data_IF_605310398335
#
_entry.id   IF_605310398335
#
_cell.length_a   1.000
_cell.length_b   1.000
_cell.length_c   1.000
_cell.angle_alpha   90.00
_cell.angle_beta   90.00
_cell.angle_gamma   90.00
#
_symmetry.space_group_name_H-M   'P 1'
#
loop_
_entity.id
_entity.type
_entity.pdbx_description
1 polymer ?
#
# COMPACT_ATOMS: atom_id res chain seq x y z
N UNK A 1 7.66 -28.09 0.04
CA UNK A 1 8.21 -28.35 1.45
C UNK A 1 6.98 -27.73 2.57
N UNK A 2 6.09 -28.62 3.90
CA UNK A 2 5.37 -27.95 4.58
C UNK A 2 5.92 -27.44 5.67
N UNK A 3 5.31 -26.03 5.66
CA UNK A 3 6.15 -25.66 7.66
C UNK A 3 5.75 -26.01 8.52
N UNK A 4 5.92 -27.09 9.68
CA UNK A 4 5.21 -27.75 10.51
C UNK A 4 5.44 -27.01 11.25
N UNK A 5 4.79 -26.01 12.23
CA UNK A 5 4.70 -25.54 13.42
C UNK A 5 4.42 -25.77 14.79
N UNK A 6 4.97 -26.36 15.62
CA UNK A 6 4.71 -27.10 16.73
C UNK A 6 4.30 -25.83 18.29
N UNK A 7 3.25 -25.70 18.06
CA UNK A 7 2.82 -24.31 19.44
C UNK A 7 2.90 -25.34 20.43
N UNK A 8 3.93 -25.12 21.40
CA UNK A 8 3.75 -25.46 22.94
C UNK A 8 3.57 -23.89 23.74
N UNK A 9 1.96 -24.42 24.54
CA UNK A 9 1.92 -23.49 25.36
C UNK A 9 1.82 -23.77 26.88
N UNK A 10 2.57 -22.30 27.34
CA UNK A 10 3.34 -22.48 28.85
C UNK A 10 2.65 -22.20 30.03
N UNK A 11 2.63 -23.10 31.21
CA UNK A 11 2.38 -22.36 32.31
C UNK A 11 3.02 -21.55 33.61
N UNK A 12 4.19 -21.49 32.68
CA UNK A 12 5.76 -20.86 33.12
C UNK A 12 5.73 -19.69 33.24
N UNK A 13 6.16 -18.95 34.21
CA UNK A 13 6.51 -17.07 34.14
C UNK A 13 8.29 -17.45 33.51
N UNK A 14 8.76 -16.49 32.57
CA UNK A 14 9.56 -15.90 32.14
C UNK A 14 10.00 -15.06 32.80
N UNK A 15 11.33 -14.23 32.81
CA UNK A 15 11.74 -13.41 33.82
C UNK A 15 12.86 -12.95 32.68
N UNK A 16 11.93 -11.30 31.95
CA UNK A 16 13.17 -10.41 31.47
C UNK A 16 13.90 -9.00 32.07
N UNK A 17 14.55 -8.80 31.77
CA UNK A 17 15.03 -7.79 32.26
C UNK A 17 15.54 -6.51 30.94
N UNK A 18 15.23 -5.04 31.51
CA UNK A 18 15.54 -3.89 30.72
C UNK A 18 16.77 -3.51 30.73
N UNK A 19 17.44 -2.21 30.01
CA UNK A 19 18.54 -2.01 30.56
C UNK A 19 19.68 -1.53 31.50
N UNK A 20 18.33 -1.02 32.07
CA UNK A 20 18.47 -0.73 33.99
C UNK A 20 18.04 -1.68 34.82
N UNK A 21 18.12 -2.92 34.32
CA UNK A 21 18.76 -4.39 34.89
C UNK A 21 16.90 -4.29 35.87
N UNK A 22 15.91 -3.52 35.52
CA UNK A 22 14.35 -4.08 36.32
C UNK A 22 13.82 -4.38 35.74
N UNK A 23 13.45 -5.67 36.69
CA UNK A 23 12.76 -7.24 35.73
C UNK A 23 11.34 -6.74 35.21
N UNK A 24 10.77 -7.31 34.45
CA UNK A 24 9.59 -7.68 33.48
C UNK A 24 9.28 -9.08 33.37
N UNK A 25 8.35 -9.44 34.32
CA UNK A 25 7.39 -10.80 34.31
C UNK A 25 6.63 -10.74 33.42
N UNK A 26 6.87 -11.86 32.46
CA UNK A 26 6.09 -12.40 31.14
C UNK A 26 5.54 -13.28 31.21
N UNK A 27 3.99 -14.46 30.98
CA UNK A 27 3.23 -15.34 31.72
C UNK A 27 2.46 -15.56 29.81
N UNK A 28 1.87 -16.47 30.10
CA UNK A 28 1.05 -17.13 28.79
C UNK A 28 2.14 -17.59 27.81
N UNK A 29 2.97 -17.61 27.71
CA UNK A 29 4.52 -17.73 26.52
C UNK A 29 3.86 -18.86 25.62
N UNK A 30 4.72 -18.80 24.34
CA UNK A 30 4.56 -19.43 23.37
C UNK A 30 6.03 -19.25 22.93
N UNK A 31 6.92 -20.06 22.31
CA UNK A 31 8.28 -20.24 21.72
C UNK A 31 8.13 -20.91 20.56
N UNK A 32 8.56 -20.31 19.45
CA UNK A 32 8.22 -21.34 18.07
C UNK A 32 10.07 -20.78 17.33
N UNK A 33 10.56 -21.98 16.94
CA UNK A 33 11.51 -21.94 16.13
C UNK A 33 11.15 -22.49 14.73
N UNK A 34 11.86 -21.38 13.85
CA UNK A 34 11.78 -21.58 12.52
C UNK A 34 13.55 -21.97 11.88
N UNK A 35 13.20 -22.96 11.19
CA UNK A 35 14.11 -23.90 10.49
C UNK A 35 14.96 -23.74 9.57
N UNK A 36 16.19 -23.99 8.99
CA UNK A 36 16.02 -24.22 7.11
C UNK A 36 17.86 -24.71 7.22
N UNK A 37 17.99 -25.71 6.87
CA UNK A 37 19.00 -26.62 6.48
C UNK A 37 19.47 -27.03 8.08
N UNK A 38 18.90 -27.34 9.05
CA UNK A 38 18.61 -27.37 10.35
C UNK A 38 19.63 -26.32 11.15
N UNK A 39 19.80 -24.77 10.55
CA UNK A 39 20.06 -23.82 10.92
C UNK A 39 18.84 -23.04 11.41
N UNK A 40 19.04 -22.59 12.67
CA UNK A 40 17.53 -21.37 13.49
C UNK A 40 17.79 -20.20 12.47
N UNK A 41 17.03 -19.83 11.81
CA UNK A 41 16.42 -18.53 11.11
C UNK A 41 15.74 -17.84 11.69
N UNK A 42 14.66 -18.08 12.47
CA UNK A 42 14.11 -17.44 13.31
C UNK A 42 13.59 -17.91 15.31
N UNK A 43 13.80 -17.01 16.25
CA UNK A 43 13.09 -17.87 17.07
C UNK A 43 11.80 -16.41 18.00
N UNK A 44 10.68 -17.31 17.41
CA UNK A 44 9.81 -16.32 18.15
C UNK A 44 9.23 -16.26 19.25
N UNK A 45 8.84 -15.36 20.51
CA UNK A 45 8.27 -15.53 21.37
C UNK A 45 7.30 -14.54 21.59
N UNK A 46 5.80 -15.27 21.62
CA UNK A 46 4.74 -14.63 22.10
C UNK A 46 3.95 -14.85 23.10
N UNK A 47 3.70 -13.50 23.77
CA UNK A 47 3.51 -13.62 25.60
C UNK A 47 2.08 -12.74 25.26
N UNK A 48 1.50 -12.64 26.57
CA UNK A 48 -0.09 -11.90 27.44
C UNK A 48 0.62 -11.40 28.82
N UNK A 49 0.16 -9.44 28.32
CA UNK A 49 0.58 -8.92 29.65
C UNK A 49 -0.91 -8.17 29.81
N UNK A 50 -1.09 -7.66 30.99
CA UNK A 50 -2.24 -7.08 31.73
C UNK A 50 -1.57 -5.40 30.87
N UNK A 51 -2.66 -4.60 30.57
CA UNK A 51 -2.20 -3.09 30.33
C UNK A 51 -1.53 -2.21 31.02
N UNK A 52 -1.25 -2.33 32.46
CA UNK A 52 -0.79 -1.91 33.41
C UNK A 52 0.83 -2.16 32.29
N UNK A 53 1.35 -3.15 32.57
CA UNK A 53 2.60 -3.69 32.13
C UNK A 53 2.95 -3.40 30.47
N UNK A 54 1.70 -3.46 29.82
CA UNK A 54 1.95 -2.34 28.74
C UNK A 54 2.22 -1.11 28.37
N UNK A 55 1.90 -0.33 29.66
CA UNK A 55 1.86 1.04 29.78
C UNK A 55 3.34 1.11 29.50
N UNK A 56 4.19 0.16 30.74
CA UNK A 56 5.30 0.19 30.60
C UNK A 56 6.74 0.09 29.70
N UNK A 57 5.94 -0.99 28.90
CA UNK A 57 6.54 -1.91 27.48
C UNK A 57 6.56 -0.87 26.50
N UNK A 58 5.27 0.08 26.34
CA UNK A 58 5.53 1.22 25.73
C UNK A 58 6.38 2.41 25.75
N UNK A 59 5.81 2.74 27.32
CA UNK A 59 7.02 3.91 27.28
C UNK A 59 8.31 3.99 27.50
N UNK A 60 8.79 2.93 27.82
CA UNK A 60 10.31 2.26 28.30
C UNK A 60 10.83 1.71 26.70
N UNK A 61 9.37 1.64 25.60
CA UNK A 61 9.88 1.38 24.53
C UNK A 61 11.04 -0.37 24.30
N UNK A 62 10.21 -0.91 25.25
CA UNK A 62 11.28 -2.54 25.67
C UNK A 62 10.49 -3.25 24.13
N UNK A 63 11.14 -4.02 23.96
CA UNK A 63 11.44 -5.14 22.62
C UNK A 63 11.45 -4.17 21.45
N UNK A 64 12.26 -3.16 21.95
CA UNK A 64 12.64 -2.03 20.66
C UNK A 64 11.19 -2.00 19.75
N UNK A 65 10.56 -1.55 20.79
CA UNK A 65 8.96 -1.07 20.43
C UNK A 65 9.04 0.59 19.93
N UNK A 66 9.66 1.40 19.40
CA UNK A 66 9.95 2.88 19.07
C UNK A 66 8.51 3.28 18.32
N UNK A 67 7.78 3.99 18.78
CA UNK A 67 6.89 4.69 18.14
C UNK A 67 6.92 4.90 16.54
N UNK A 68 7.67 4.99 16.27
CA UNK A 68 7.81 5.54 14.69
C UNK A 68 8.02 4.11 13.76
N UNK A 69 8.24 2.94 14.53
CA UNK A 69 8.22 2.02 13.59
C UNK A 69 6.73 1.26 13.60
N UNK A 70 5.70 1.88 14.22
CA UNK A 70 4.40 1.23 14.38
C UNK A 70 3.55 1.61 13.16
N UNK A 71 2.79 0.70 13.04
CA UNK A 71 1.24 0.68 12.03
C UNK A 71 -0.08 0.41 12.37
N UNK A 72 -1.01 0.84 12.69
CA UNK A 72 -2.25 0.84 12.69
C UNK A 72 -3.03 -0.78 11.95
N UNK A 73 -3.27 -1.62 12.45
CA UNK A 73 -3.94 -2.23 12.28
C UNK A 73 -5.80 -2.46 11.78
N UNK A 74 -6.35 -0.99 12.78
CA UNK A 74 -7.50 -0.82 13.24
C UNK A 74 -7.32 0.70 13.86
N UNK A 75 -8.84 1.18 14.09
CA UNK A 75 -8.96 2.16 14.49
C UNK A 75 -9.79 2.02 16.10
N UNK A 76 -8.94 1.88 17.13
CA UNK A 76 -9.39 1.06 18.02
C UNK A 76 -8.37 1.41 19.59
N UNK A 77 -8.82 1.77 20.84
CA UNK A 77 -7.86 1.56 22.10
C UNK A 77 -7.83 -0.05 22.28
N UNK A 78 -6.54 -0.31 23.23
CA UNK A 78 -6.78 -1.27 24.36
C UNK A 78 -7.87 -1.40 25.08
N UNK A 79 -8.36 -2.45 25.44
CA UNK A 79 -9.91 -2.18 26.67
C UNK A 79 -8.70 -2.69 27.87
N UNK A 80 -8.83 -2.07 29.30
CA UNK A 80 -8.27 -1.75 30.07
C UNK A 80 -8.27 -3.10 31.03
N UNK A 81 -9.16 -4.62 30.92
CA UNK A 81 -9.61 -5.27 31.72
C UNK A 81 -9.32 -6.56 31.00
N UNK A 82 -8.64 -6.20 29.86
CA UNK A 82 -8.28 -7.29 28.60
C UNK A 82 -6.47 -7.51 28.62
N UNK A 83 -6.06 -8.64 28.54
CA UNK A 83 -4.64 -9.02 28.18
C UNK A 83 -4.93 -8.79 26.88
N UNK A 84 -3.01 -7.98 26.65
CA UNK A 84 -2.85 -7.46 25.80
C UNK A 84 -1.84 -8.79 24.78
N UNK A 85 -1.92 -9.19 24.22
CA UNK A 85 -0.91 -10.21 23.12
C UNK A 85 0.49 -9.05 22.68
N UNK A 86 1.24 -9.72 23.02
CA UNK A 86 2.80 -9.23 22.36
C UNK A 86 3.51 -10.60 21.65
N UNK A 87 3.64 -10.27 20.31
CA UNK A 87 4.76 -11.50 19.28
C UNK A 87 6.29 -10.54 19.23
N UNK A 88 6.95 -11.22 19.38
CA UNK A 88 8.16 -10.93 19.36
C UNK A 88 9.26 -11.83 18.49
N UNK A 89 10.65 -11.21 18.32
CA UNK A 89 11.28 -12.30 16.99
C UNK A 89 12.83 -11.82 17.93
N UNK A 90 13.44 -12.80 18.25
CA UNK A 90 15.08 -12.36 18.85
C UNK A 90 15.82 -11.85 17.84
N UNK A 91 16.48 -11.50 18.05
CA UNK A 91 17.88 -10.64 17.07
C UNK A 91 18.56 -11.47 16.37
N UNK A 92 18.78 -11.72 15.23
CA UNK A 92 19.51 -12.85 14.64
C UNK A 92 20.68 -12.84 14.39
N UNK A 93 21.94 -12.14 15.41
CA UNK A 93 23.03 -11.53 16.20
C UNK A 93 23.27 -12.43 17.72
N UNK A 94 21.76 -13.20 18.01
CA UNK A 94 21.82 -13.91 19.48
C UNK A 94 21.05 -15.53 18.77
N UNK A 95 20.64 -15.65 17.28
CA UNK A 95 20.17 -17.27 17.29
C UNK A 95 21.45 -18.15 17.15
N UNK A 96 22.54 -17.70 16.86
CA UNK A 96 24.08 -18.55 17.01
C UNK A 96 23.93 -19.12 18.74
N UNK A 97 23.48 -18.27 19.34
CA UNK A 97 23.67 -18.74 20.36
C UNK A 97 22.90 -19.53 21.42
N UNK A 98 21.80 -19.33 20.86
CA UNK A 98 20.37 -20.08 21.26
C UNK A 98 20.64 -21.59 20.40
N UNK A 99 20.84 -21.84 19.40
CA UNK A 99 21.32 -23.02 18.46
C UNK A 99 22.36 -24.00 19.41
N UNK A 100 23.34 -23.14 19.66
CA UNK A 100 23.89 -24.19 20.68
C UNK A 100 24.03 -24.74 21.61
N UNK A 101 22.42 -24.50 22.22
CA UNK A 101 21.56 -25.37 23.61
C UNK A 101 20.05 -25.64 23.27
N UNK A 102 19.69 -25.40 22.02
CA UNK A 102 18.27 -25.88 21.13
C UNK A 102 18.37 -26.12 20.36
N UNK A 103 17.26 -27.11 19.61
CA UNK A 103 17.49 -28.09 18.32
C UNK A 103 15.30 -28.03 18.39
N UNK A 104 14.91 -27.94 19.12
CA UNK A 104 13.81 -27.62 19.15
C UNK A 104 13.02 -26.96 20.27
N UNK A 105 11.33 -26.61 19.93
CA UNK A 105 11.30 -25.38 20.69
C UNK A 105 10.78 -25.87 22.15
N UNK A 106 10.89 -27.16 22.36
CA UNK A 106 11.09 -27.43 23.93
C UNK A 106 12.06 -27.25 24.81
N UNK A 107 13.41 -27.84 23.96
CA UNK A 107 14.53 -26.94 24.70
C UNK A 107 15.16 -25.45 24.82
N UNK A 108 14.58 -25.05 23.68
CA UNK A 108 15.13 -23.69 23.53
C UNK A 108 14.34 -22.53 24.77
N UNK A 109 12.68 -23.50 24.61
CA UNK A 109 11.98 -22.89 25.90
C UNK A 109 12.70 -23.35 27.42
N UNK A 110 13.26 -24.55 27.16
CA UNK A 110 13.90 -25.05 28.56
C UNK A 110 15.18 -24.44 28.75
N UNK A 111 15.85 -23.82 27.92
CA UNK A 111 17.24 -23.21 28.13
C UNK A 111 16.80 -21.70 28.61
N UNK A 112 16.00 -21.01 28.07
CA UNK A 112 15.82 -19.81 28.73
C UNK A 112 15.00 -19.87 30.03
N UNK A 113 14.35 -20.55 30.35
CA UNK A 113 13.88 -20.49 32.00
C UNK A 113 14.97 -21.26 32.83
N UNK A 114 15.81 -22.14 32.14
CA UNK A 114 16.76 -22.19 33.13
C UNK A 114 17.82 -20.92 33.60
N UNK A 115 18.11 -20.17 32.26
CA UNK A 115 18.86 -19.00 32.58
C UNK A 115 18.40 -18.02 33.45
N UNK A 116 16.94 -17.88 33.50
CA UNK A 116 16.61 -17.13 34.78
C UNK A 116 17.07 -17.58 36.14
N UNK A 117 17.55 -18.74 36.15
CA UNK A 117 18.07 -19.28 37.64
C UNK A 117 19.62 -19.27 37.34
N UNK A 118 20.00 -19.78 36.45
CA UNK A 118 21.88 -19.91 36.50
C UNK A 118 22.49 -18.19 35.61
N UNK A 119 21.93 -17.56 34.91
CA UNK A 119 22.85 -16.37 34.06
C UNK A 119 21.35 -15.62 33.88
N UNK A 120 20.93 -15.16 35.06
CA UNK A 120 19.92 -13.93 35.21
C UNK A 120 20.65 -12.69 33.91
N UNK A 121 21.67 -12.52 33.73
CA UNK A 121 22.12 -11.11 33.37
C UNK A 121 22.87 -11.50 31.62
N UNK A 122 22.18 -13.31 31.21
CA UNK A 122 22.40 -13.54 29.97
C UNK A 122 21.65 -12.33 28.94
N UNK A 123 22.38 -12.22 27.70
CA UNK A 123 21.71 -11.67 26.71
C UNK A 123 20.24 -11.78 26.31
N UNK A 124 20.15 -13.30 26.11
CA UNK A 124 18.76 -13.69 25.80
C UNK A 124 17.39 -13.18 26.67
N UNK A 125 17.79 -13.08 27.87
CA UNK A 125 16.92 -12.34 28.84
C UNK A 125 16.42 -10.93 28.29
N UNK A 126 17.47 -10.19 27.71
CA UNK A 126 17.32 -9.01 27.86
C UNK A 126 16.31 -8.51 26.43
N UNK A 127 15.57 -7.55 27.11
CA UNK A 127 14.27 -7.02 26.20
C UNK A 127 14.58 -6.50 24.76
N UNK A 128 16.05 -5.78 24.95
CA UNK A 128 16.55 -5.27 24.01
C UNK A 128 16.93 -5.98 22.88
N UNK A 129 17.26 -7.63 23.31
CA UNK A 129 17.35 -8.56 22.52
C UNK A 129 15.96 -9.08 21.62
N UNK A 130 15.02 -8.56 22.27
CA UNK A 130 14.30 -8.86 20.92
C UNK A 130 13.19 -7.60 20.14
N UNK A 131 12.52 -8.15 19.14
CA UNK A 131 12.21 -7.17 18.37
C UNK A 131 10.43 -7.55 18.28
N UNK A 132 9.87 -6.60 18.65
CA UNK A 132 8.03 -6.74 19.21
C UNK A 132 7.94 -6.58 17.56
N UNK A 133 7.18 -7.35 16.72
CA UNK A 133 6.46 -7.62 15.47
C UNK A 133 5.36 -7.05 15.30
N UNK A 134 3.95 -7.72 16.38
CA UNK A 134 2.63 -7.52 16.38
C UNK A 134 2.25 -6.80 18.20
N UNK A 135 1.69 -6.19 18.63
CA UNK A 135 0.72 -6.07 19.64
C UNK A 135 -0.30 -5.88 19.22
N UNK A 136 -1.39 -6.98 19.61
CA UNK A 136 -2.81 -7.17 19.66
C UNK A 136 -3.43 -7.32 20.89
N UNK A 137 -4.88 -7.03 20.69
CA UNK A 137 -6.08 -7.60 21.93
C UNK A 137 -7.06 -7.99 20.80
N UNK A 138 -7.59 -9.00 21.06
CA UNK A 138 -9.16 -9.49 20.82
C UNK A 138 -9.86 -9.41 21.53
N UNK A 139 -10.99 -8.34 20.59
CA UNK A 139 -12.07 -7.61 21.19
C UNK A 139 -13.57 -8.19 20.93
N UNK A 140 -14.20 -8.46 20.74
CA UNK A 140 -15.70 -8.18 20.48
C UNK A 140 -15.62 -8.07 18.96
N UNK A 141 -15.63 -6.68 18.81
CA UNK A 141 -15.53 -5.52 17.50
C UNK A 141 -14.41 -5.98 16.35
N UNK A 142 -13.58 -7.21 17.01
CA UNK A 142 -12.38 -7.90 15.84
C UNK A 142 -11.36 -7.80 16.95
N UNK A 143 -9.99 -7.85 15.85
CA UNK A 143 -8.84 -7.51 16.50
C UNK A 143 -8.52 -6.02 16.38
N UNK A 144 -8.08 -5.39 17.69
CA UNK A 144 -7.10 -4.20 17.93
C UNK A 144 -5.99 -4.28 17.88
N UNK A 145 -4.90 -3.04 17.36
CA UNK A 145 -3.72 -3.34 17.91
C UNK A 145 -2.76 -2.98 16.44
N UNK A 146 -1.62 -3.13 16.69
CA UNK A 146 -0.67 -2.59 15.41
C UNK A 146 0.29 -3.41 15.14
N UNK A 147 0.70 -3.54 13.83
CA UNK A 147 2.07 -4.07 13.68
C UNK A 147 3.54 -3.28 13.58
N UNK A 148 4.68 -3.79 13.75
CA UNK A 148 5.80 -2.99 13.24
C UNK A 148 6.61 -2.91 12.27
N UNK A 149 7.27 -2.48 12.01
CA UNK A 149 8.36 -2.57 10.56
C UNK A 149 8.88 -4.10 10.24
N UNK A 150 9.33 -4.61 11.92
CA UNK A 150 9.61 -5.83 11.62
C UNK A 150 9.05 -6.75 11.15
N UNK A 151 7.45 -6.91 11.37
CA UNK A 151 6.84 -7.67 10.97
C UNK A 151 6.56 -7.63 9.33
N UNK A 152 6.89 -6.63 8.60
CA UNK A 152 7.22 -6.32 6.85
C UNK A 152 8.01 -6.59 7.00
N UNK A 153 9.89 -6.56 7.47
CA UNK A 153 10.53 -7.09 6.66
C UNK A 153 10.79 -8.60 6.56
N UNK A 154 10.07 -9.34 7.45
CA UNK A 154 10.00 -10.82 8.16
C UNK A 154 11.08 -10.91 8.82
N UNK A 155 11.01 -11.57 9.75
CA UNK A 155 12.42 -12.34 10.66
C UNK A 155 13.60 -13.03 9.76
N UNK A 156 13.32 -13.67 8.68
CA UNK A 156 13.93 -14.65 7.95
C UNK A 156 14.85 -13.81 7.69
N UNK A 157 14.26 -12.74 6.95
CA UNK A 157 15.33 -11.77 5.91
C UNK A 157 16.14 -10.81 6.61
N UNK A 158 15.84 -10.94 8.07
CA UNK A 158 17.02 -10.09 9.07
C UNK A 158 18.03 -10.72 9.45
N UNK A 159 17.60 -12.47 9.54
CA UNK A 159 18.91 -13.28 9.28
C UNK A 159 19.80 -13.57 8.52
N UNK A 160 19.37 -13.40 7.60
CA UNK A 160 20.40 -12.96 5.69
C UNK A 160 20.25 -11.84 5.31
N UNK A 161 20.60 -10.78 6.18
CA UNK A 161 20.24 -9.25 6.11
C UNK A 161 21.85 -9.36 4.70
N UNK A 162 23.04 -9.68 4.42
CA UNK A 162 24.05 -10.13 3.58
C UNK A 162 23.04 -10.07 1.91
N UNK A 163 22.03 -10.81 1.94
CA UNK A 163 21.45 -11.43 0.90
C UNK A 163 20.06 -10.67 0.77
N UNK A 164 19.29 -10.50 1.58
CA UNK A 164 17.96 -10.10 1.51
C UNK A 164 17.84 -8.56 1.30
N UNK A 165 18.68 -8.38 0.98
CA UNK A 165 18.74 -6.52 0.63
C UNK A 165 17.17 -5.99 0.07
N UNK A 166 16.71 -6.57 -1.09
CA UNK A 166 15.55 -6.22 -2.21
C UNK A 166 14.28 -6.58 -1.46
N UNK A 167 14.26 -7.83 -0.58
CA UNK A 167 13.05 -7.98 0.02
C UNK A 167 13.17 -6.96 1.93
N UNK A 168 13.71 -6.79 1.92
CA UNK A 168 14.26 -5.89 3.11
C UNK A 168 13.71 -4.41 2.69
N UNK A 169 14.13 -3.90 1.51
CA UNK A 169 13.61 -2.69 0.24
C UNK A 169 12.32 -3.05 0.69
N UNK A 170 11.24 -4.10 -0.02
CA UNK A 170 10.65 -3.92 -0.28
C UNK A 170 9.26 -4.39 0.97
N UNK A 171 9.64 -4.67 2.27
CA UNK A 171 9.15 -4.88 3.27
C UNK A 171 9.25 -2.95 3.84
N UNK A 172 10.07 -2.56 3.91
CA UNK A 172 10.02 -1.10 4.00
C UNK A 172 8.93 -0.37 3.55
N UNK A 173 9.04 -0.44 2.24
CA UNK A 173 8.05 0.12 0.99
C UNK A 173 7.04 -0.44 1.50
N UNK A 174 6.45 -1.40 1.46
CA UNK A 174 5.21 -2.00 2.01
C UNK A 174 4.57 -1.32 3.39
N UNK A 175 5.21 -1.01 4.37
CA UNK A 175 4.63 -0.40 5.73
C UNK A 175 4.83 0.76 5.73
N UNK A 176 5.35 1.34 4.94
CA UNK A 176 5.08 2.94 4.53
C UNK A 176 3.84 3.22 3.90
N UNK A 177 3.41 2.10 2.74
CA UNK A 177 2.27 2.31 2.05
C UNK A 177 1.14 1.99 2.85
N UNK A 178 1.41 1.18 3.52
CA UNK A 178 0.10 1.03 5.26
C UNK A 178 -0.18 2.12 5.87
N UNK A 179 1.06 2.45 6.32
CA UNK A 179 1.42 3.40 7.15
C UNK A 179 0.23 4.94 6.23
N UNK A 180 0.59 5.30 5.51
CA UNK A 180 0.06 6.35 4.72
C UNK A 180 -1.07 6.33 4.19
N UNK A 181 -1.99 5.03 3.87
CA UNK A 181 -3.54 4.83 4.38
C UNK A 181 -3.66 4.78 5.45
N UNK A 182 -3.33 4.25 6.51
CA UNK A 182 -3.90 4.48 7.65
C UNK A 182 -4.17 6.01 8.37
N UNK A 183 -3.27 7.07 7.74
CA UNK A 183 -2.89 8.35 8.13
C UNK A 183 -2.79 9.56 7.40
N UNK A 184 -4.46 8.97 6.53
CA UNK A 184 -4.72 10.25 5.61
C UNK A 184 -4.83 11.83 5.89
N UNK A 185 -4.58 11.54 7.46
CA UNK A 185 -4.33 13.14 7.51
C UNK A 185 -3.42 13.75 7.97
N UNK A 186 -2.20 12.61 7.92
CA UNK A 186 -0.96 13.37 7.95
C UNK A 186 -0.05 13.39 6.93
N UNK A 187 -0.62 12.96 5.60
CA UNK A 187 -0.10 12.96 4.30
C UNK A 187 0.47 14.34 4.05
N UNK A 188 1.35 15.02 4.78
CA UNK A 188 2.15 15.81 4.76
C UNK A 188 3.19 15.36 4.38
N UNK A 189 3.91 15.74 3.17
CA UNK A 189 5.52 15.45 2.79
C UNK A 189 6.25 14.97 3.87
N UNK A 190 6.48 16.13 4.91
CA UNK A 190 6.84 17.07 5.95
C UNK A 190 7.22 15.72 7.42
N UNK A 191 5.72 15.08 7.06
CA UNK A 191 5.27 14.03 7.86
C UNK A 191 5.97 12.59 8.06
N UNK A 192 6.01 12.24 6.42
CA UNK A 192 5.93 11.32 6.02
C UNK A 192 7.89 11.17 5.69
N UNK A 193 8.57 12.27 5.59
CA UNK A 193 10.16 12.67 5.70
C UNK A 193 10.66 12.53 7.05
N UNK A 194 10.01 13.09 7.80
CA UNK A 194 10.09 12.57 9.41
C UNK A 194 9.90 10.98 9.82
N UNK A 195 9.06 10.41 9.22
CA UNK A 195 8.50 9.23 9.46
C UNK A 195 10.23 8.52 9.14
N UNK A 196 10.56 8.69 7.62
CA UNK A 196 11.67 8.09 7.18
C UNK A 196 12.77 8.08 8.03
N UNK A 197 13.24 9.33 7.98
CA UNK A 197 14.02 9.87 8.99
C UNK A 197 14.54 8.69 10.50
N UNK A 198 13.50 8.44 10.99
CA UNK A 198 13.14 7.67 12.20
C UNK A 198 13.62 6.43 11.72
N UNK A 199 13.11 6.24 10.99
CA UNK A 199 13.31 4.37 10.25
C UNK A 199 14.52 4.29 9.66
N UNK A 200 15.17 5.43 9.04
CA UNK A 200 16.45 5.63 8.75
C UNK A 200 17.31 5.63 10.07
N UNK A 201 17.24 5.78 11.26
CA UNK A 201 18.08 5.88 12.08
C UNK A 201 17.91 4.95 12.98
N UNK A 202 16.69 4.24 13.51
CA UNK A 202 16.77 3.28 13.55
C UNK A 202 17.63 1.89 13.20
N UNK A 203 17.14 1.97 11.73
CA UNK A 203 17.80 0.84 11.43
C UNK A 203 19.50 0.98 11.77
N UNK A 204 20.23 1.94 11.67
CA UNK A 204 21.26 2.08 11.23
C UNK A 204 21.60 1.80 12.63
N UNK A 205 21.04 1.90 13.93
CA UNK A 205 21.49 1.41 15.24
C UNK A 205 21.08 0.18 15.17
N UNK A 206 20.19 -0.54 14.84
CA UNK A 206 20.45 -1.91 15.37
C UNK A 206 21.13 -3.08 14.58
N UNK A 207 20.83 -2.92 12.71
CA UNK A 207 21.74 -3.96 12.47
C UNK A 207 23.48 -3.12 11.50
N UNK A 208 23.63 -2.58 11.55
CA UNK A 208 24.77 -1.77 11.24
C UNK A 208 24.50 -1.63 9.46
N UNK A 209 22.74 -1.57 9.16
CA UNK A 209 22.99 -1.69 7.71
C UNK A 209 22.91 -0.05 7.54
N UNK A 210 24.14 -0.04 6.54
CA UNK A 210 23.96 1.18 5.92
C UNK A 210 23.20 1.26 4.37
N UNK A 211 22.10 2.26 4.83
CA UNK A 211 20.90 2.19 4.22
C UNK A 211 21.25 3.12 3.36
N UNK A 212 22.25 4.04 2.56
CA UNK A 212 22.79 4.78 1.59
C UNK A 212 22.56 4.34 0.34
N UNK A 213 22.09 3.54 0.33
CA UNK A 213 22.20 2.83 -1.25
C UNK A 213 20.48 1.91 -1.45
N UNK A 214 19.77 2.09 0.30
CA UNK A 214 19.15 1.31 -0.15
C UNK A 214 17.88 2.36 0.05
N UNK A 215 18.22 3.37 0.35
CA UNK A 215 17.00 4.29 0.97
C UNK A 215 17.34 5.10 -0.60
N UNK A 216 17.91 5.36 -1.47
CA UNK A 216 17.48 5.77 -2.96
C UNK A 216 16.48 4.90 -3.73
N UNK A 217 17.01 3.76 -3.27
CA UNK A 217 15.77 2.94 -4.09
C UNK A 217 14.74 2.35 -3.12
N UNK A 218 14.21 2.86 -1.83
CA UNK A 218 13.71 3.14 -1.02
C UNK A 218 12.28 4.10 -1.31
N UNK A 219 13.61 5.61 -1.43
CA UNK A 219 13.12 6.94 -1.65
C UNK A 219 12.60 6.90 -3.50
N UNK A 220 13.05 6.10 -3.90
CA UNK A 220 12.67 5.73 -5.32
C UNK A 220 11.51 4.97 -5.53
N UNK A 221 11.37 4.19 -5.09
CA UNK A 221 9.86 3.40 -5.24
C UNK A 221 8.76 3.92 -4.13
N UNK A 222 9.06 4.93 -3.21
CA UNK A 222 8.00 5.80 -2.76
C UNK A 222 7.46 6.60 -3.50
N UNK A 223 8.88 7.68 -4.43
CA UNK A 223 8.25 8.85 -4.90
C UNK A 223 7.70 8.33 -6.22
N UNK A 224 7.98 6.76 -6.57
CA UNK A 224 6.71 6.42 -7.89
C UNK A 224 5.40 5.90 -7.35
N UNK A 225 5.42 5.36 -6.04
CA UNK A 225 4.40 5.35 -5.52
C UNK A 225 3.26 6.48 -5.42
N UNK A 226 3.89 7.65 -5.08
CA UNK A 226 3.32 8.86 -4.15
C UNK A 226 3.02 9.65 -5.58
N UNK A 227 3.68 9.29 -6.62
CA UNK A 227 3.08 10.27 -7.54
C UNK A 227 1.66 9.46 -8.68
N UNK A 228 1.69 8.14 -8.82
CA UNK A 228 0.48 8.02 -9.47
C UNK A 228 -0.85 8.08 -8.40
N UNK A 229 -0.55 7.69 -6.93
CA UNK A 229 -1.72 8.18 -6.14
C UNK A 229 -1.97 10.38 -6.52
N UNK A 230 -0.76 10.76 -6.40
CA UNK A 230 -1.02 12.35 -6.51
C UNK A 230 -1.76 12.28 -8.30
N UNK A 231 -1.41 12.03 -8.85
CA UNK A 231 -2.71 12.03 -10.14
C UNK A 231 -3.51 11.74 -10.15
N UNK A 232 -4.32 10.73 -9.07
CA UNK A 232 -5.42 10.07 -8.72
C UNK A 232 -5.95 11.72 -8.03
N UNK A 233 -5.02 11.65 -7.40
CA UNK A 233 -6.07 13.16 -5.96
C UNK A 233 -6.27 14.25 -6.83
N UNK A 234 -5.32 14.36 -7.50
CA UNK A 234 -5.11 16.29 -8.06
C UNK A 234 -6.40 16.33 -8.88
N UNK A 235 -6.83 15.22 -9.81
CA UNK A 235 -7.78 14.46 -10.52
C UNK A 235 -9.08 14.51 -9.86
N UNK A 236 -9.26 13.93 -8.72
CA UNK A 236 -10.63 14.35 -8.06
C UNK A 236 -10.46 15.55 -7.34
N UNK A 237 -9.60 16.30 -7.33
CA UNK A 237 -9.65 18.00 -6.39
C UNK A 237 -9.77 18.38 -7.79
N UNK A 238 -9.67 18.50 -9.09
CA UNK A 238 -10.17 19.22 -10.11
C UNK A 238 -11.49 19.01 -10.31
N UNK A 239 -11.79 17.71 -10.49
CA UNK A 239 -13.01 18.09 -10.69
C UNK A 239 -14.64 18.32 -10.12
N UNK A 240 -13.81 18.34 -8.27
CA UNK A 240 -14.48 18.98 -7.30
C UNK A 240 -14.31 20.66 -7.20
N UNK A 241 -13.13 21.19 -7.69
CA UNK A 241 -12.97 22.40 -7.41
C UNK A 241 -14.11 23.18 -8.62
N UNK A 242 -14.29 22.41 -10.07
CA UNK A 242 -15.26 22.91 -11.54
C UNK A 242 -16.27 22.72 -11.10
N UNK A 243 -16.74 22.04 -9.85
CA UNK A 243 -17.70 22.06 -9.75
C UNK A 243 -18.92 20.73 -10.82
N UNK A 244 -18.08 19.71 -10.86
CA UNK A 244 -18.70 18.33 -11.57
C UNK A 244 -18.98 17.20 -10.72
N UNK A 245 -20.10 16.66 -10.87
CA UNK A 245 -20.36 15.53 -10.39
C UNK A 245 -19.90 14.24 -10.99
N UNK A 246 -19.52 13.72 -10.21
CA UNK A 246 -19.22 12.04 -9.96
C UNK A 246 -19.36 11.21 -9.12
N UNK A 247 -18.92 10.29 -9.30
CA UNK A 247 -18.96 8.82 -8.60
C UNK A 247 -17.26 8.14 -8.70
N UNK A 248 -16.87 7.56 -7.77
CA UNK A 248 -15.65 7.06 -7.97
C UNK A 248 -15.70 5.54 -7.94
N UNK A 249 -15.24 4.60 -8.74
CA UNK A 249 -15.86 3.37 -9.10
C UNK A 249 -14.60 2.39 -7.85
N UNK A 250 -15.74 1.85 -7.07
CA UNK A 250 -15.35 1.09 -5.79
C UNK A 250 -13.90 0.14 -6.04
N UNK A 251 -12.77 0.30 -5.65
CA UNK A 251 -11.53 -0.28 -6.06
C UNK A 251 -10.56 0.07 -7.03
N UNK A 252 -10.90 1.30 -7.87
CA UNK A 252 -10.55 1.54 -9.00
C UNK A 252 -10.14 2.93 -9.04
N UNK A 253 -9.08 3.25 -9.65
CA UNK A 253 -8.82 4.83 -9.74
C UNK A 253 -9.67 5.39 -10.79
N UNK A 254 -10.95 5.45 -11.31
CA UNK A 254 -11.54 6.14 -11.86
C UNK A 254 -12.43 6.45 -11.18
N UNK A 255 -13.16 8.04 -12.03
CA UNK A 255 -14.29 8.91 -12.09
C UNK A 255 -15.15 8.08 -12.87
N UNK A 256 -16.34 7.99 -12.52
CA UNK A 256 -17.58 7.91 -13.37
C UNK A 256 -18.40 9.27 -13.12
N UNK A 257 -18.57 10.33 -14.45
CA UNK A 257 -19.12 11.63 -14.47
C UNK A 257 -20.34 11.03 -15.46
N UNK A 258 -21.32 12.08 -15.40
CA UNK A 258 -22.52 11.91 -16.39
C UNK A 258 -22.25 13.64 -16.86
N UNK A 259 -22.11 13.52 -18.46
CA UNK A 259 -21.90 14.87 -18.72
C UNK A 259 -23.42 15.38 -20.07
N UNK A 260 -23.73 16.69 -19.83
CA UNK A 260 -24.84 16.90 -20.65
C UNK A 260 -24.53 17.91 -21.57
N UNK A 261 -23.90 17.84 -22.95
CA UNK A 261 -24.00 18.39 -23.74
C UNK A 261 -25.18 19.18 -24.74
N UNK A 262 -25.22 19.58 -25.65
CA UNK A 262 -26.06 20.48 -26.50
C UNK A 262 -26.57 19.56 -27.04
N UNK A 263 -26.22 18.56 -27.44
CA UNK A 263 -26.51 17.46 -29.08
C UNK A 263 -27.02 16.06 -27.91
N UNK A 264 -26.62 15.81 -26.47
CA UNK A 264 -26.94 14.88 -26.13
C UNK A 264 -26.06 14.09 -24.34
N UNK A 265 -26.40 13.33 -24.07
CA UNK A 265 -26.42 13.21 -22.51
C UNK A 265 -25.67 11.94 -22.46
N UNK A 266 -24.52 11.79 -21.43
CA UNK A 266 -23.55 10.42 -22.01
C UNK A 266 -22.68 10.43 -20.88
N UNK A 267 -21.84 9.35 -20.62
CA UNK A 267 -21.43 8.73 -19.41
C UNK A 267 -19.30 9.19 -19.83
N UNK A 268 -19.33 9.99 -18.70
CA UNK A 268 -17.44 10.18 -19.22
C UNK A 268 -16.62 9.12 -17.78
N UNK A 269 -15.52 8.79 -18.47
CA UNK A 269 -14.70 8.24 -17.46
C UNK A 269 -13.47 8.95 -17.26
N UNK A 270 -13.02 9.12 -15.85
CA UNK A 270 -11.55 9.87 -15.93
C UNK A 270 -10.69 9.15 -15.14
N UNK A 271 -9.60 8.45 -15.43
CA UNK A 271 -8.84 6.89 -15.54
C UNK A 271 -7.35 7.80 -14.87
N UNK A 272 -6.72 7.24 -14.19
CA UNK A 272 -5.43 6.88 -13.73
C UNK A 272 -4.44 5.92 -13.82
N UNK A 273 -4.14 6.01 -14.87
CA UNK A 273 -2.82 4.81 -15.18
C UNK A 273 -2.07 5.40 -14.25
N UNK A 274 -1.90 4.58 -12.97
CA UNK A 274 -0.49 4.51 -11.73
C UNK A 274 0.99 4.29 -12.14
N UNK A 275 0.98 3.18 -12.91
CA UNK A 275 2.65 2.84 -12.97
C UNK A 275 2.93 3.68 -14.24
N UNK A 276 1.70 3.47 -15.43
CA UNK A 276 2.37 4.96 -16.39
C UNK A 276 2.27 6.36 -16.26
N UNK A 277 2.03 6.92 -15.28
CA UNK A 277 1.93 7.93 -15.02
C UNK A 277 0.84 8.93 -15.75
N UNK A 278 -0.04 8.26 -15.99
CA UNK A 278 -0.71 8.93 -17.31
C UNK A 278 -2.09 9.29 -16.70
N UNK A 279 -3.06 10.34 -17.67
CA UNK A 279 -4.47 10.94 -17.01
C UNK A 279 -4.87 10.39 -18.36
N UNK A 280 -5.97 9.67 -18.43
CA UNK A 280 -6.94 9.11 -19.59
C UNK A 280 -8.62 9.80 -18.71
N UNK A 281 -9.26 10.54 -20.03
CA UNK A 281 -10.42 10.96 -19.98
C UNK A 281 -11.19 10.56 -21.23
N UNK A 282 -12.32 9.68 -20.98
CA UNK A 282 -13.16 9.21 -22.50
C UNK A 282 -14.67 9.72 -22.10
N UNK A 283 -14.94 10.13 -22.87
CA UNK A 283 -16.35 9.96 -23.75
C UNK A 283 -17.22 8.89 -23.99
N UNK A 284 -18.09 8.33 -23.97
CA UNK A 284 -18.69 6.80 -24.49
C UNK A 284 -20.05 7.75 -25.22
N UNK A 285 -19.93 7.40 -26.23
CA UNK A 285 -21.27 8.00 -26.93
C UNK A 285 -22.64 7.03 -26.65
N UNK A 286 -23.53 7.70 -26.59
CA UNK A 286 -24.76 7.27 -25.80
C UNK A 286 -25.49 6.09 -26.92
N UNK A 287 -25.08 5.57 -27.65
CA UNK A 287 -25.61 5.09 -29.18
C UNK A 287 -23.95 4.12 -29.11
N UNK A 288 -24.90 2.68 -29.28
CA UNK A 288 -23.66 1.97 -30.23
C UNK A 288 -24.47 1.86 -31.64
N UNK A 289 -22.71 1.60 -32.63
CA UNK A 289 -23.18 1.37 -34.03
C UNK A 289 -23.81 0.05 -34.48
N UNK A 290 -24.93 -0.18 -34.82
CA UNK A 290 -25.10 -1.23 -35.50
C UNK A 290 -24.00 -1.97 -36.73
N UNK A 291 -24.59 -3.69 -36.57
CA UNK A 291 -23.45 -4.04 -37.06
C UNK A 291 -22.83 -3.59 -38.83
N UNK A 292 -23.85 -3.42 -39.71
CA UNK A 292 -24.29 -2.81 -41.04
C UNK A 292 -23.91 -1.88 -41.57
N UNK A 293 -23.65 -0.71 -39.79
CA UNK A 293 -23.53 1.12 -40.16
C UNK A 293 -21.79 0.88 -39.46
N UNK A 294 -20.80 -0.05 -39.11
CA UNK A 294 -19.85 0.42 -38.63
C UNK A 294 -18.39 0.79 -39.55
N UNK A 295 -19.06 0.26 -41.00
CA UNK A 295 -17.80 0.62 -41.77
C UNK A 295 -18.01 1.98 -42.08
N UNK A 296 -19.47 2.53 -42.15
CA UNK A 296 -19.30 3.78 -42.51
C UNK A 296 -18.89 4.84 -41.21
N UNK A 297 -19.19 4.43 -40.27
CA UNK A 297 -19.16 4.85 -38.89
C UNK A 297 -17.47 5.41 -38.57
N UNK A 298 -17.33 4.13 -39.11
CA UNK A 298 -15.57 3.84 -39.14
C UNK A 298 -14.75 5.20 -39.75
N UNK A 299 -15.73 5.12 -41.25
CA UNK A 299 -14.82 5.71 -42.23
C UNK A 299 -14.96 7.52 -41.51
N UNK A 300 -16.24 7.65 -41.08
CA UNK A 300 -16.60 9.15 -40.57
C UNK A 300 -15.90 9.07 -39.27
N UNK A 301 -15.40 8.45 -38.46
CA UNK A 301 -14.95 9.11 -36.95
C UNK A 301 -13.24 9.01 -37.87
N UNK A 302 -12.84 8.57 -38.66
CA UNK A 302 -11.40 8.47 -39.24
C UNK A 302 -11.14 9.87 -40.18
N UNK A 303 -12.23 10.20 -40.75
CA UNK A 303 -12.17 11.66 -41.58
C UNK A 303 -12.15 12.19 -40.51
N UNK A 304 -12.83 12.86 -39.58
CA UNK A 304 -12.78 13.80 -38.18
C UNK A 304 -11.63 13.52 -37.23
N UNK A 305 -10.88 12.64 -37.22
CA UNK A 305 -9.65 12.51 -36.61
C UNK A 305 -8.73 12.96 -37.31
N UNK A 306 -9.06 13.26 -38.70
CA UNK A 306 -7.98 13.86 -39.45
C UNK A 306 -7.66 15.14 -39.83
N UNK A 307 -7.12 15.50 -38.55
CA UNK A 307 -6.58 17.26 -38.35
C UNK A 307 -7.10 17.54 -36.54
N UNK A 308 -7.66 16.69 -36.03
CA UNK A 308 -7.52 16.67 -34.64
C UNK A 308 -6.32 16.72 -33.92
N UNK A 309 -5.93 17.92 -33.33
CA UNK A 309 -5.05 17.74 -32.61
C UNK A 309 -4.88 17.72 -30.82
N UNK A 310 -6.08 17.66 -30.66
CA UNK A 310 -6.08 17.42 -28.72
C UNK A 310 -7.30 16.10 -28.81
N UNK A 311 -6.59 14.42 -28.78
CA UNK A 311 -7.54 13.50 -28.58
C UNK A 311 -7.96 12.53 -29.79
N UNK A 312 -8.59 11.40 -30.28
CA UNK A 312 -9.31 10.81 -31.32
C UNK A 312 -10.73 10.28 -30.76
N UNK A 313 -11.51 9.84 -31.57
CA UNK A 313 -12.38 9.05 -32.19
C UNK A 313 -11.81 7.29 -31.85
N UNK A 314 -12.68 6.68 -31.28
CA UNK A 314 -12.18 5.51 -31.29
C UNK A 314 -14.03 4.69 -31.54
N UNK A 315 -13.48 3.38 -32.07
CA UNK A 315 -14.82 2.73 -32.34
C UNK A 315 -14.29 0.94 -32.06
N UNK A 316 -15.30 0.29 -31.20
CA UNK A 316 -14.96 -0.73 -30.66
C UNK A 316 -15.92 -1.83 -31.97
N UNK A 317 -15.16 -2.63 -32.76
CA UNK A 317 -15.81 -3.19 -33.85
C UNK A 317 -16.75 -4.48 -33.16
N UNK A 318 -16.50 -5.21 -32.18
CA UNK A 318 -17.28 -6.15 -32.04
C UNK A 318 -18.63 -5.23 -31.24
N UNK A 319 -18.78 -4.70 -30.54
CA UNK A 319 -20.28 -3.97 -29.97
C UNK A 319 -20.52 -2.64 -30.39
N UNK A 320 -19.53 -2.43 -31.52
CA UNK A 320 -20.32 -0.75 -31.81
C UNK A 320 -19.88 0.55 -31.48
N UNK A 321 -19.41 -0.20 -29.20
CA UNK A 321 -18.86 1.12 -28.59
C UNK A 321 -18.25 2.29 -28.97
N UNK A 322 -18.19 3.49 -29.32
CA UNK A 322 -17.79 4.59 -29.83
C UNK A 322 -17.56 5.38 -28.35
N UNK A 323 -16.28 5.85 -28.41
CA UNK A 323 -15.40 6.77 -27.03
C UNK A 323 -14.49 8.09 -27.87
N UNK A 324 -14.58 8.50 -26.99
CA UNK A 324 -13.76 9.90 -27.87
C UNK A 324 -12.06 10.15 -26.29
N UNK A 325 -11.30 10.00 -26.96
CA UNK A 325 -10.19 9.63 -26.10
C UNK A 325 -9.54 10.93 -25.51
N UNK A 326 -8.70 11.44 -24.69
CA UNK A 326 -7.83 12.66 -24.68
C UNK A 326 -7.03 12.00 -23.55
N UNK A 327 -5.73 11.86 -23.53
CA UNK A 327 -4.50 11.41 -22.60
C UNK A 327 -3.56 12.62 -22.07
N UNK A 328 -2.94 12.52 -21.36
CA UNK A 328 -1.32 13.16 -21.17
C UNK A 328 -0.84 11.95 -20.37
N UNK A 329 0.72 11.59 -20.68
CA UNK A 329 1.85 11.66 -19.76
C UNK A 329 2.57 12.54 -19.03
N UNK A 330 2.57 12.54 -17.57
CA UNK A 330 3.43 13.31 -17.12
C UNK A 330 4.81 12.74 -16.18
N UNK A 331 4.80 12.04 -16.86
CA UNK A 331 6.25 10.85 -16.44
C UNK A 331 7.24 11.99 -16.32
N UNK A 332 7.87 12.17 -14.94
CA UNK A 332 9.02 13.15 -14.75
C UNK A 332 8.33 14.71 -14.29
N UNK A 333 7.15 14.89 -14.03
CA UNK A 333 6.57 15.86 -13.53
C UNK A 333 4.82 15.68 -12.67
N UNK A 334 4.37 16.52 -13.03
CA UNK A 334 2.87 17.05 -11.77
C UNK A 334 1.72 17.11 -12.81
N UNK A 335 0.81 16.24 -12.63
CA UNK A 335 -0.42 16.84 -12.68
C UNK A 335 -0.68 17.96 -12.94
N UNK A 336 -1.53 19.20 -13.24
CA UNK A 336 -2.39 20.25 -12.56
C UNK A 336 -3.54 20.57 -13.25
N UNK A 337 -4.21 21.56 -12.50
CA UNK A 337 -5.52 21.78 -13.17
C UNK A 337 -5.47 22.37 -14.36
N UNK A 338 -4.47 23.48 -15.14
CA UNK A 338 -4.28 23.55 -16.22
C UNK A 338 -3.80 22.67 -17.61
N UNK A 339 -3.48 21.11 -16.91
CA UNK A 339 -3.39 19.86 -18.04
C UNK A 339 -4.38 19.66 -18.15
N UNK A 340 -5.50 19.31 -16.83
CA UNK A 340 -6.31 18.79 -16.82
C UNK A 340 -7.42 19.38 -17.70
N UNK A 341 -7.91 20.48 -17.16
CA UNK A 341 -8.84 21.35 -18.24
C UNK A 341 -8.85 21.38 -19.62
N UNK A 342 -8.17 21.71 -20.22
CA UNK A 342 -7.94 21.72 -21.23
C UNK A 342 -8.46 20.08 -22.45
N UNK A 343 -7.69 19.30 -21.45
CA UNK A 343 -8.24 17.30 -22.02
C UNK A 343 -9.42 17.86 -21.95
N UNK A 344 -10.38 17.69 -20.40
CA UNK A 344 -11.76 17.39 -20.24
C UNK A 344 -12.66 18.15 -21.06
N UNK A 345 -12.31 19.65 -21.07
CA UNK A 345 -13.28 20.46 -22.16
C UNK A 345 -13.08 20.16 -23.37
N UNK A 346 -12.08 19.64 -23.80
CA UNK A 346 -11.79 19.39 -25.64
C UNK A 346 -12.74 17.93 -25.64
N UNK A 347 -12.22 17.15 -24.68
CA UNK A 347 -13.25 15.76 -24.78
C UNK A 347 -14.43 15.66 -24.99
N UNK A 348 -15.04 16.29 -23.99
CA UNK A 348 -16.76 16.87 -24.21
C UNK A 348 -17.03 17.53 -25.65
N UNK A 349 -16.67 18.29 -25.46
CA UNK A 349 -17.18 19.31 -26.56
C UNK A 349 -16.86 18.64 -27.99
N UNK A 350 -15.57 17.81 -28.02
CA UNK A 350 -15.57 17.15 -29.26
C UNK A 350 -16.45 15.92 -29.54
N UNK A 351 -17.27 15.14 -28.86
CA UNK A 351 -18.09 14.62 -28.29
C UNK A 351 -19.41 14.60 -28.86
N UNK A 352 -20.08 15.99 -28.33
CA UNK A 352 -20.89 16.98 -28.21
C UNK A 352 -21.27 17.19 -29.86
N UNK A 353 -19.88 18.21 -30.50
CA UNK A 353 -19.96 18.67 -31.79
C UNK A 353 -20.01 17.50 -32.78
N UNK A 354 -19.27 16.16 -32.52
CA UNK A 354 -19.58 15.19 -33.42
C UNK A 354 -20.85 14.17 -33.35
N UNK A 355 -21.52 13.94 -32.17
CA UNK A 355 -22.49 13.20 -32.17
C UNK A 355 -24.19 13.79 -33.21
N UNK A 356 -24.07 14.63 -33.54
CA UNK A 356 -25.03 15.09 -34.82
C UNK A 356 -24.75 14.40 -36.01
N UNK A 357 -23.44 14.29 -36.49
CA UNK A 357 -23.25 13.57 -37.96
C UNK A 357 -22.79 12.13 -37.23
N UNK A 358 -22.49 11.41 -36.32
CA UNK A 358 -22.68 10.04 -36.00
C UNK A 358 -23.77 9.44 -35.87
N UNK A 359 -25.21 10.22 -35.47
CA UNK A 359 -26.51 10.07 -35.26
C UNK A 359 -27.34 9.81 -36.73
N UNK A 360 -26.10 10.73 -37.73
CA UNK A 360 -27.06 11.26 -39.25
C UNK A 360 -26.39 9.98 -39.87
N UNK A 361 -25.39 9.08 -39.36
CA UNK A 361 -24.46 8.19 -40.39
C UNK A 361 -24.85 7.33 -40.07
N UNK A 362 -26.01 6.74 -38.31
CA UNK A 362 -26.21 5.69 -38.23
C UNK A 362 -28.05 5.60 -38.56
N UNK A 363 -28.02 7.00 -38.73
CA UNK A 363 -29.97 7.00 -38.77
C UNK A 363 -30.39 7.31 -40.03
N UNK A 364 -29.91 8.27 -40.38
CA UNK A 364 -29.88 9.37 -41.57
C UNK A 364 -29.68 9.03 -42.54
N UNK A 365 -28.46 7.66 -43.21
CA UNK A 365 -28.46 7.04 -44.30
C UNK A 365 -27.27 8.39 -45.41
N UNK A 366 -26.92 9.54 -44.15
CA UNK A 366 -25.69 10.04 -44.65
C UNK A 366 -24.37 9.87 -44.84
N UNK A 367 -24.26 9.91 -46.40
CA UNK A 367 -22.75 9.85 -46.07
C UNK A 367 -21.35 10.31 -44.79
N UNK A 368 -20.90 9.00 -44.68
CA UNK A 368 -19.45 9.83 -43.81
C UNK A 368 -18.83 10.91 -44.24
N UNK A 369 -18.68 11.47 -45.98
CA UNK A 369 -17.90 12.72 -45.89
C UNK A 369 -18.92 13.47 -45.42
N UNK A 370 -20.25 13.49 -46.29
CA UNK A 370 -21.34 15.02 -46.04
C UNK A 370 -21.47 15.13 -44.70
N UNK A 371 -21.32 13.68 -43.78
CA UNK A 371 -21.80 14.01 -42.39
C UNK A 371 -20.52 15.05 -41.57
N UNK A 372 -19.35 14.40 -42.18
CA UNK A 372 -17.75 15.47 -41.77
C UNK A 372 -17.87 16.79 -42.21
N UNK A 373 -18.24 16.95 -43.52
CA UNK A 373 -18.75 18.04 -43.96
C UNK A 373 -19.55 19.06 -43.07
N UNK A 374 -20.77 18.64 -42.53
CA UNK A 374 -21.54 19.27 -42.14
C UNK A 374 -21.51 19.76 -40.60
N UNK A 375 -20.31 19.07 -39.97
CA UNK A 375 -19.79 19.32 -38.74
C UNK A 375 -18.46 20.57 -38.28
N UNK A 376 -17.55 20.54 -39.74
CA UNK A 376 -16.82 21.46 -39.54
C UNK A 376 -17.19 22.50 -40.41
N UNK A 377 -17.99 23.47 -40.58
CA UNK A 377 -18.45 24.65 -40.64
C UNK A 377 -18.84 25.21 -39.65
#
# INVERSE_FOLDING_TARGET
MIATTENHQLKSELILHDSSQSLLKISRLTLNLTKQDDIIIECRLTFQVDPKLYDRIDKEELFNLKPDVRNSLSAGEFLPEQDIQIETTLKPDLLPHLQEHATNNHEATTYLLNLNQQQPDNPLLSTESWLALSVTQQQESGEIGYRTLWSYISPANLAQASTSGEEISQGIVNFFKDWTEANLSARTKKASDKMLEGISHFLTELADINLDEMTQQIEAKLKTSSTGEAIFEEMVNFFKADDWFFVQIEGQPVLQIVFQGENGKWTCYASTRIEQQQFIFYSVCSVNVPEDKRLAVAEFLTRANSGMVIGNFELDFADGEIRYKTSIDVQGDRLSFALIKPLVYANVTMMDQYLPGIMSVIYGDVSPEDANAQVEV
#
